data_IF_974036610236
#
_entry.id   IF_974036610236
#
_cell.length_a   1.000
_cell.length_b   1.000
_cell.length_c   1.000
_cell.angle_alpha   90.00
_cell.angle_beta   90.00
_cell.angle_gamma   90.00
#
_symmetry.space_group_name_H-M   'P 1'
#
loop_
_entity.id
_entity.type
_entity.pdbx_description
1 polymer ?
#
# COMPACT_ATOMS: atom_id res chain seq x y z
N UNK A 1 -24.79 22.16 -37.59
CA UNK A 1 -23.93 21.35 -36.57
C UNK A 1 -24.61 20.87 -35.43
N UNK A 2 -25.86 19.54 -35.83
CA UNK A 2 -26.80 19.80 -34.82
C UNK A 2 -26.46 19.20 -33.48
N UNK A 3 -26.48 19.29 -32.25
CA UNK A 3 -26.18 18.74 -30.87
C UNK A 3 -26.11 17.35 -30.72
N UNK A 4 -26.83 16.67 -31.52
CA UNK A 4 -27.26 14.96 -31.51
C UNK A 4 -26.37 14.01 -31.52
N UNK A 5 -24.95 14.31 -31.46
CA UNK A 5 -23.84 13.88 -31.74
C UNK A 5 -22.70 13.90 -30.45
N UNK A 6 -23.15 14.03 -29.28
CA UNK A 6 -22.55 14.26 -27.89
C UNK A 6 -23.43 13.10 -27.62
N UNK A 7 -23.26 11.68 -27.87
CA UNK A 7 -22.87 10.57 -26.96
C UNK A 7 -22.08 10.40 -25.88
N UNK A 8 -21.96 11.00 -24.76
CA UNK A 8 -21.67 10.39 -23.86
C UNK A 8 -21.89 9.10 -23.18
N UNK A 9 -21.13 8.72 -23.60
CA UNK A 9 -21.08 7.35 -22.88
C UNK A 9 -20.84 7.77 -21.43
N UNK A 10 -21.48 6.72 -20.29
CA UNK A 10 -21.84 6.87 -18.97
C UNK A 10 -20.61 6.14 -18.72
N UNK A 11 -19.80 7.19 -17.94
CA UNK A 11 -18.60 6.78 -17.03
C UNK A 11 -18.92 5.54 -16.56
N UNK A 12 -18.28 4.73 -16.39
CA UNK A 12 -18.36 3.31 -15.46
C UNK A 12 -18.04 4.50 -14.20
N UNK A 13 -18.49 3.67 -12.81
CA UNK A 13 -18.26 4.54 -11.50
C UNK A 13 -17.16 3.64 -11.51
N UNK A 14 -16.17 4.89 -10.64
CA UNK A 14 -14.74 4.35 -10.15
C UNK A 14 -15.06 3.55 -8.85
N UNK A 15 -14.62 2.38 -8.42
CA UNK A 15 -14.72 1.46 -7.66
C UNK A 15 -13.52 1.81 -6.23
N UNK A 16 -14.04 1.66 -5.17
CA UNK A 16 -12.27 2.06 -4.15
C UNK A 16 -13.10 1.02 -3.28
N UNK A 17 -12.28 0.16 -2.93
CA UNK A 17 -12.01 -0.70 -1.69
C UNK A 17 -11.09 -0.28 -0.90
N UNK A 18 -11.38 -0.01 0.24
CA UNK A 18 -10.86 0.78 1.16
C UNK A 18 -10.73 -0.42 2.33
N UNK A 19 -9.62 -0.77 2.93
CA UNK A 19 -9.24 -1.58 3.87
C UNK A 19 -8.85 -1.70 4.79
N UNK A 20 -9.47 -1.16 5.99
CA UNK A 20 -8.93 -0.34 7.43
C UNK A 20 -8.80 -0.91 8.27
N UNK A 21 -7.99 -0.54 9.55
CA UNK A 21 -7.96 -1.22 10.77
C UNK A 21 -9.36 -1.40 11.40
N UNK A 22 -9.66 -2.47 12.79
CA UNK A 22 -10.79 -2.18 12.85
C UNK A 22 -10.46 -3.08 14.18
N UNK A 23 -11.50 -3.34 15.12
CA UNK A 23 -11.66 -4.47 16.33
C UNK A 23 -12.66 -5.38 15.80
N UNK A 24 -13.71 -5.03 15.15
CA UNK A 24 -14.85 -5.91 14.70
C UNK A 24 -14.59 -6.27 12.87
N UNK A 25 -15.19 -7.22 12.54
CA UNK A 25 -15.42 -7.06 10.37
C UNK A 25 -16.84 -6.57 10.01
N UNK A 26 -16.71 -5.39 9.46
CA UNK A 26 -17.39 -5.12 8.79
C UNK A 26 -17.05 -4.53 7.26
N UNK A 27 -18.39 -4.42 6.51
CA UNK A 27 -18.02 -3.93 5.26
C UNK A 27 -19.46 -2.92 5.26
N UNK A 28 -18.73 -1.52 5.26
CA UNK A 28 -19.88 -0.24 5.02
C UNK A 28 -19.77 0.10 3.39
N UNK A 29 -20.94 0.19 2.30
CA UNK A 29 -20.94 0.75 1.21
C UNK A 29 -21.71 2.00 1.00
N UNK A 30 -20.84 2.87 -0.02
CA UNK A 30 -21.81 4.26 -0.03
C UNK A 30 -21.35 4.62 -1.55
N UNK A 31 -22.26 5.50 -2.51
CA UNK A 31 -22.20 5.64 -3.42
C UNK A 31 -22.96 6.95 -4.09
N UNK A 32 -21.77 7.63 -4.88
CA UNK A 32 -23.11 8.43 -5.24
C UNK A 32 -22.53 8.73 -7.21
N UNK A 33 -23.27 9.43 -7.75
CA UNK A 33 -22.76 9.31 -9.23
C UNK A 33 -21.30 8.77 -10.05
N UNK A 34 -20.42 8.91 -9.64
CA UNK A 34 -19.07 9.03 -10.02
C UNK A 34 -18.32 7.78 -9.04
N UNK A 35 -18.68 7.58 -7.99
CA UNK A 35 -17.47 6.72 -7.63
C UNK A 35 -18.40 5.62 -6.38
N UNK A 36 -18.34 4.49 -6.35
CA UNK A 36 -18.72 3.59 -5.25
C UNK A 36 -17.71 2.66 -4.40
N UNK A 37 -17.88 3.06 -3.52
CA UNK A 37 -17.03 3.16 -2.30
C UNK A 37 -17.57 2.16 -1.55
N UNK A 38 -16.33 1.02 -1.22
CA UNK A 38 -16.69 -0.19 -0.34
C UNK A 38 -15.26 -0.09 1.24
N UNK A 39 -16.18 0.55 2.42
CA UNK A 39 -15.16 0.13 3.48
C UNK A 39 -14.96 -0.57 4.10
N UNK A 40 -13.81 -1.54 3.96
CA UNK A 40 -13.59 -2.98 5.05
C UNK A 40 -12.64 -2.71 6.26
N UNK A 41 -13.34 -3.95 7.34
CA UNK A 41 -12.32 -4.00 8.41
C UNK A 41 -12.11 -5.56 7.71
N UNK A 42 -10.94 -5.84 8.62
CA UNK A 42 -10.65 -6.73 8.06
C UNK A 42 -10.72 -7.36 7.33
N UNK A 43 -10.00 -7.11 5.95
CA UNK A 43 -9.94 -7.25 4.43
C UNK A 43 -9.87 -8.68 4.42
N UNK A 44 -9.56 -9.53 4.99
CA UNK A 44 -8.72 -10.79 4.42
C UNK A 44 -10.19 -11.90 4.93
N UNK A 45 -10.88 -11.62 5.73
CA UNK A 45 -12.17 -12.01 6.14
C UNK A 45 -13.47 -12.06 4.76
N UNK A 46 -13.06 -10.90 3.70
CA UNK A 46 -14.05 -10.92 2.67
C UNK A 46 -13.06 -11.37 1.40
N UNK A 47 -12.14 -11.65 1.53
CA UNK A 47 -11.41 -12.57 0.31
C UNK A 47 -12.21 -12.25 -1.11
N UNK A 48 -12.96 -13.45 -0.74
CA UNK A 48 -13.84 -13.48 -1.77
C UNK A 48 -14.68 -12.86 -2.48
N UNK A 49 -15.05 -12.01 -1.84
CA UNK A 49 -15.93 -10.33 -1.87
C UNK A 49 -14.84 -9.73 -2.69
N UNK A 50 -13.98 -9.27 -2.12
CA UNK A 50 -12.89 -8.08 -2.71
C UNK A 50 -12.51 -9.04 -4.26
N UNK A 51 -12.16 -10.37 -3.89
CA UNK A 51 -11.70 -10.66 -5.38
C UNK A 51 -12.67 -10.83 -6.50
N UNK A 52 -13.80 -10.89 -6.12
CA UNK A 52 -15.08 -10.94 -6.91
C UNK A 52 -15.22 -9.56 -7.36
N UNK A 53 -15.28 -8.43 -6.65
CA UNK A 53 -15.33 -7.22 -6.76
C UNK A 53 -14.66 -6.11 -7.82
N UNK A 54 -13.09 -6.72 -7.69
CA UNK A 54 -11.90 -6.52 -8.20
C UNK A 54 -12.33 -7.25 -10.20
N UNK A 55 -12.83 -8.65 -10.28
CA UNK A 55 -13.01 -9.37 -11.22
C UNK A 55 -14.07 -8.28 -12.03
N UNK A 56 -15.23 -8.26 -11.40
CA UNK A 56 -16.10 -7.65 -11.86
C UNK A 56 -16.50 -5.81 -12.12
N UNK A 57 -15.19 -5.29 -12.09
CA UNK A 57 -15.13 -4.03 -12.14
C UNK A 57 -13.65 -3.68 -13.32
N UNK A 58 -14.18 -2.32 -14.00
CA UNK A 58 -13.14 -2.20 -14.88
C UNK A 58 -11.99 -0.99 -14.37
N UNK A 59 -12.41 -0.25 -13.51
CA UNK A 59 -11.84 1.09 -12.67
C UNK A 59 -12.04 0.55 -11.03
N UNK A 60 -10.71 -0.24 -10.67
CA UNK A 60 -10.72 -0.47 -9.31
C UNK A 60 -9.76 -0.21 -9.10
N UNK A 61 -9.94 0.49 -7.45
CA UNK A 61 -8.49 1.25 -6.80
C UNK A 61 -8.90 0.57 -5.09
N UNK A 62 -7.67 0.17 -4.84
CA UNK A 62 -7.65 -0.58 -3.39
C UNK A 62 -6.57 0.32 -2.85
N UNK A 63 -6.94 0.67 -1.89
CA UNK A 63 -6.52 1.59 -0.37
C UNK A 63 -6.36 0.51 0.58
N UNK A 64 -5.71 0.48 1.13
CA UNK A 64 -4.51 -0.73 2.18
C UNK A 64 -4.13 0.79 3.05
N UNK A 65 -4.65 0.64 4.63
CA UNK A 65 -4.23 1.17 5.63
C UNK A 65 -3.06 0.37 6.16
N UNK A 66 -1.94 0.79 6.10
CA UNK A 66 -0.60 0.48 6.67
C UNK A 66 -1.25 0.09 8.65
N UNK A 67 -1.43 -1.03 9.17
CA UNK A 67 -1.06 -1.21 10.68
C UNK A 67 0.06 -1.78 10.76
N UNK A 68 0.55 -3.11 10.27
CA UNK A 68 1.78 -3.94 10.36
C UNK A 68 2.30 -3.94 9.06
N UNK A 69 3.88 -4.91 8.62
CA UNK A 69 4.21 -5.21 7.29
C UNK A 69 3.97 -6.47 7.53
N UNK A 70 3.37 -7.76 8.06
CA UNK A 70 3.20 -8.31 7.83
C UNK A 70 1.01 -8.53 7.42
N UNK A 71 0.51 -7.36 8.00
CA UNK A 71 -1.03 -7.39 7.05
C UNK A 71 -0.82 -6.86 5.85
N UNK A 72 0.00 -6.04 5.15
CA UNK A 72 0.10 -5.18 4.01
C UNK A 72 0.38 -6.34 3.08
N UNK A 73 1.55 -7.55 3.59
CA UNK A 73 2.23 -8.88 2.61
C UNK A 73 1.19 -9.36 2.27
N UNK A 74 0.21 -9.54 3.56
CA UNK A 74 -0.60 -10.53 3.46
C UNK A 74 -1.93 -10.15 2.61
N UNK A 75 -2.17 -8.82 2.67
CA UNK A 75 -2.99 -8.24 1.56
C UNK A 75 -2.59 -8.55 0.31
N UNK A 76 -1.16 -8.10 0.15
CA UNK A 76 -0.85 -8.28 -1.29
C UNK A 76 -1.17 -10.06 -1.91
N UNK A 77 -0.78 -10.63 -1.28
CA UNK A 77 -0.29 -11.99 -1.25
C UNK A 77 -2.35 -12.50 -1.52
N UNK A 78 -3.18 -12.03 -1.40
CA UNK A 78 -4.88 -12.77 -1.35
C UNK A 78 -5.10 -11.48 -2.97
N UNK A 79 -4.35 -10.41 -2.95
CA UNK A 79 -5.13 -9.66 -3.98
C UNK A 79 -4.81 -9.93 -5.37
N UNK A 80 -3.74 -10.99 -5.18
CA UNK A 80 -3.07 -11.54 -6.70
C UNK A 80 -4.26 -12.60 -7.16
N UNK A 81 -4.32 -12.86 -8.39
CA UNK A 81 -5.51 -13.57 -9.19
C UNK A 81 -4.56 -14.84 -8.91
N UNK A 82 -5.49 -15.66 -8.80
CA UNK A 82 -5.59 -17.38 -8.47
C UNK A 82 -4.86 -18.00 -9.84
N UNK A 83 -3.77 -18.50 -9.97
CA UNK A 83 -3.10 -18.96 -11.09
C UNK A 83 -1.97 -18.32 -11.83
N UNK A 84 -2.19 -16.79 -11.71
CA UNK A 84 -1.22 -15.42 -12.09
C UNK A 84 0.76 -16.34 -12.03
N UNK A 85 1.27 -16.95 -12.93
CA UNK A 85 3.00 -16.70 -12.28
C UNK A 85 3.31 -15.57 -12.21
N UNK A 86 2.62 -14.51 -12.92
CA UNK A 86 3.48 -13.22 -12.28
C UNK A 86 2.71 -12.40 -11.50
N UNK A 87 3.21 -12.24 -10.26
CA UNK A 87 2.97 -11.35 -9.20
C UNK A 87 2.32 -10.22 -10.01
N UNK A 88 1.73 -10.36 -10.66
CA UNK A 88 1.47 -8.74 -10.79
C UNK A 88 -0.39 -8.24 -10.71
N UNK A 89 -0.64 -7.22 -10.45
CA UNK A 89 -1.82 -6.15 -9.55
C UNK A 89 -1.96 -5.27 -11.07
N UNK A 90 -3.31 -5.61 -11.72
CA UNK A 90 -3.43 -4.72 -12.79
C UNK A 90 -4.59 -3.80 -12.58
N UNK A 91 -4.72 -3.61 -11.44
CA UNK A 91 -5.36 -2.29 -11.12
C UNK A 91 -4.58 -1.30 -9.77
N UNK A 92 -4.91 0.24 -9.72
CA UNK A 92 -4.40 0.91 -8.67
C UNK A 92 -3.92 0.15 -7.20
N UNK A 93 -3.26 0.35 -6.74
CA UNK A 93 -3.31 0.36 -4.86
C UNK A 93 -2.55 1.51 -4.67
N UNK A 94 -2.79 1.79 -3.62
CA UNK A 94 -2.29 2.57 -2.62
C UNK A 94 -2.26 2.32 -1.39
N UNK A 95 -1.07 2.04 -0.56
CA UNK A 95 -0.81 2.13 0.69
C UNK A 95 -0.89 3.43 1.80
N UNK A 96 -1.88 3.25 2.53
CA UNK A 96 -2.05 4.74 3.64
C UNK A 96 -1.75 4.41 5.08
N UNK A 97 -1.14 5.04 5.45
CA UNK A 97 -0.56 5.25 7.15
C UNK A 97 -1.02 6.80 7.61
N UNK A 98 -1.72 6.56 8.91
CA UNK A 98 -2.03 7.65 9.89
C UNK A 98 -0.25 7.88 10.46
N UNK A 99 -0.35 9.46 9.91
CA UNK A 99 0.75 9.89 10.15
C UNK A 99 0.90 10.55 11.76
N UNK A 100 -0.21 11.19 12.01
CA UNK A 100 -0.36 11.10 13.61
C UNK A 100 0.21 9.94 14.50
N UNK A 101 0.15 8.50 14.34
CA UNK A 101 0.98 7.37 14.96
C UNK A 101 2.18 7.58 15.08
N UNK A 102 2.85 8.47 13.78
CA UNK A 102 4.65 8.32 13.84
C UNK A 102 4.82 9.65 13.89
N UNK A 103 4.28 10.98 13.52
CA UNK A 103 5.07 12.18 14.35
C UNK A 103 6.31 12.36 14.81
N UNK A 104 6.30 11.44 16.63
CA UNK A 104 7.02 11.17 17.14
C UNK A 104 8.35 9.83 16.49
N UNK A 105 8.45 9.00 15.70
CA UNK A 105 8.66 7.78 15.51
C UNK A 105 9.49 8.10 14.11
N UNK A 106 9.32 8.81 13.64
CA UNK A 106 9.73 9.26 12.21
C UNK A 106 11.09 9.20 11.90
N UNK A 107 12.27 9.44 12.82
CA UNK A 107 13.68 8.87 13.27
C UNK A 107 14.35 7.59 13.56
N UNK A 108 12.64 6.85 14.36
CA UNK A 108 12.79 5.66 14.73
C UNK A 108 13.63 4.60 13.99
N UNK A 109 14.78 3.62 14.41
CA UNK A 109 15.09 2.76 13.36
C UNK A 109 13.77 1.76 12.57
N UNK A 110 12.79 1.51 13.86
CA UNK A 110 11.71 0.60 13.47
C UNK A 110 11.04 1.56 12.30
N UNK A 111 10.65 2.53 11.95
CA UNK A 111 9.91 3.16 10.90
C UNK A 111 10.59 3.53 9.92
N UNK A 112 11.77 3.54 9.94
CA UNK A 112 12.89 3.78 8.85
C UNK A 112 13.06 2.50 7.95
N UNK A 113 12.92 1.53 9.09
CA UNK A 113 12.59 -0.17 8.27
C UNK A 113 11.47 -0.47 7.50
N UNK A 114 9.99 0.08 8.39
CA UNK A 114 9.11 0.15 7.97
C UNK A 114 8.78 0.77 6.60
N UNK A 115 9.25 1.71 6.64
CA UNK A 115 9.48 2.72 5.44
C UNK A 115 10.00 1.76 4.56
N UNK A 116 11.33 1.27 4.31
CA UNK A 116 12.22 0.75 3.30
C UNK A 116 11.04 -0.57 2.64
N UNK A 117 10.77 -0.92 3.50
CA UNK A 117 9.90 -2.41 3.15
C UNK A 117 8.92 -1.87 2.40
N UNK A 118 7.75 -0.99 3.06
CA UNK A 118 6.86 -0.44 2.70
C UNK A 118 7.50 -0.01 0.45
N UNK A 119 8.27 0.98 0.81
CA UNK A 119 8.98 1.38 -0.20
C UNK A 119 9.08 0.22 -1.38
N UNK A 120 9.63 -0.68 -1.05
CA UNK A 120 9.76 -2.24 -1.75
C UNK A 120 9.00 -3.08 -2.13
N UNK A 121 7.53 -3.23 -1.03
CA UNK A 121 6.29 -3.78 -1.40
C UNK A 121 5.70 -2.68 -2.59
N UNK A 122 5.98 -1.49 -2.80
CA UNK A 122 5.61 -0.77 -3.13
C UNK A 122 5.87 -0.78 -5.07
N UNK A 123 7.17 -0.83 -4.79
CA UNK A 123 7.96 -0.35 -6.06
C UNK A 123 7.91 -2.02 -7.03
N UNK A 124 7.68 -3.34 -6.03
CA UNK A 124 7.73 -4.65 -6.12
C UNK A 124 6.27 -4.31 -7.47
N UNK A 125 5.03 -4.40 -6.72
CA UNK A 125 3.86 -4.22 -7.02
C UNK A 125 3.10 -3.39 -7.62
N UNK A 126 3.98 -1.76 -8.06
CA UNK A 126 3.50 -0.63 -8.57
C UNK A 126 2.35 -0.14 -7.62
N UNK A 127 2.99 0.27 -6.64
CA UNK A 127 1.45 1.01 -5.34
C UNK A 127 2.19 1.93 -5.59
N UNK A 128 0.93 3.39 -4.73
CA UNK A 128 1.76 4.44 -4.00
C UNK A 128 1.80 4.43 -2.71
N UNK A 129 2.05 5.34 -2.16
CA UNK A 129 2.06 5.63 -0.54
C UNK A 129 2.33 6.58 -0.42
N UNK A 130 0.60 6.51 0.69
CA UNK A 130 0.55 8.04 1.25
C UNK A 130 0.36 8.11 2.56
N UNK A 131 0.76 9.16 3.34
CA UNK A 131 0.33 9.60 4.44
C UNK A 131 -0.35 10.44 4.78
N UNK A 132 -1.27 9.97 5.66
CA UNK A 132 -2.29 11.46 6.30
C UNK A 132 -2.70 11.53 7.84
N UNK A 133 -3.07 12.48 8.09
CA UNK A 133 -3.10 12.83 9.97
C UNK A 133 -4.11 11.08 10.35
N UNK A 134 -5.19 11.17 9.50
CA UNK A 134 -6.39 10.44 9.74
C UNK A 134 -6.70 9.72 8.41
N UNK A 135 -6.45 8.44 8.09
CA UNK A 135 -6.94 7.79 6.91
C UNK A 135 -8.22 7.35 6.90
N UNK A 136 -8.84 6.89 8.01
CA UNK A 136 -10.26 6.57 8.23
C UNK A 136 -11.12 7.89 7.60
N UNK A 137 -10.74 8.70 8.58
CA UNK A 137 -11.59 10.07 8.24
C UNK A 137 -11.24 10.36 6.53
N UNK A 138 -10.37 10.26 5.89
CA UNK A 138 -10.04 10.52 4.79
C UNK A 138 -10.83 9.55 3.81
N UNK A 139 -11.67 8.58 4.21
CA UNK A 139 -12.20 7.30 3.63
C UNK A 139 -13.82 8.07 3.24
N UNK A 140 -13.95 8.92 2.18
CA UNK A 140 -15.56 9.32 2.64
C UNK A 140 -15.65 9.30 0.68
N UNK A 141 -17.17 9.97 0.28
CA UNK A 141 -17.49 10.07 -0.90
C UNK A 141 -16.58 11.33 -1.60
N UNK A 142 -16.34 11.90 -0.64
CA UNK A 142 -16.10 13.56 -0.79
C UNK A 142 -14.70 13.58 -1.34
N UNK A 143 -13.57 12.84 -0.36
CA UNK A 143 -12.26 12.83 -0.41
C UNK A 143 -11.68 11.76 -0.95
N UNK A 144 -11.79 10.95 -0.74
CA UNK A 144 -11.58 9.04 -1.40
C UNK A 144 -10.43 9.34 -2.81
N UNK A 145 -11.43 10.08 -3.81
CA UNK A 145 -10.22 10.30 -4.80
C UNK A 145 -8.64 10.78 -4.72
N UNK A 146 -8.37 11.20 -2.94
CA UNK A 146 -6.79 11.73 -3.16
C UNK A 146 -5.96 10.38 -3.10
N UNK A 147 -7.11 9.46 -2.96
CA UNK A 147 -5.63 7.93 -2.51
C UNK A 147 -5.59 7.65 -4.47
N UNK A 148 -6.43 8.02 -5.00
CA UNK A 148 -6.02 8.06 -6.94
C UNK A 148 -4.47 8.19 -7.02
N UNK A 149 -3.56 7.33 -7.79
CA UNK A 149 -2.48 8.17 -8.47
C UNK A 149 -2.94 9.28 -9.69
N UNK A 150 -3.05 10.08 -9.09
CA UNK A 150 -2.71 11.17 -9.99
C UNK A 150 -1.79 11.56 -10.63
N UNK A 151 -1.17 11.41 -11.68
CA UNK A 151 0.23 11.29 -12.78
C UNK A 151 0.90 12.66 -12.46
N UNK A 152 0.46 13.71 -12.16
CA UNK A 152 0.50 14.78 -12.22
C UNK A 152 0.73 15.60 -10.84
N UNK A 153 0.65 14.16 -9.40
CA UNK A 153 1.06 14.90 -8.06
C UNK A 153 2.84 14.61 -8.32
N UNK A 154 3.24 15.82 -7.72
CA UNK A 154 4.84 15.50 -7.41
C UNK A 154 5.06 15.15 -5.94
N UNK A 155 6.03 14.15 -5.97
CA UNK A 155 6.38 13.00 -5.56
C UNK A 155 6.87 13.93 -3.87
N UNK A 156 6.18 13.78 -2.70
CA UNK A 156 6.48 14.16 -1.59
C UNK A 156 7.65 13.22 -0.31
N UNK A 157 8.35 13.05 -0.51
CA UNK A 157 8.80 11.26 -0.46
C UNK A 157 9.80 11.93 1.15
N UNK A 158 9.56 12.77 2.06
CA UNK A 158 10.28 13.36 2.78
C UNK A 158 8.81 13.66 3.83
N UNK A 159 8.89 12.69 5.47
CA UNK A 159 7.60 12.49 6.09
C UNK A 159 7.28 14.26 6.80
N UNK A 160 6.85 15.04 6.37
CA UNK A 160 6.48 16.40 7.22
C UNK A 160 4.72 16.28 7.72
N UNK A 161 5.16 15.94 9.15
CA UNK A 161 3.88 16.48 10.56
C UNK A 161 3.54 17.71 10.07
N UNK A 162 4.07 18.99 9.78
CA UNK A 162 2.99 19.64 10.05
C UNK A 162 1.92 19.93 8.81
N UNK A 163 2.21 19.26 7.40
CA UNK A 163 1.18 19.31 6.68
C UNK A 163 -0.18 19.05 7.00
N UNK A 164 -1.19 19.73 6.99
CA UNK A 164 -2.82 19.55 6.88
C UNK A 164 -3.26 18.72 6.15
N UNK A 165 -2.89 18.29 5.10
CA UNK A 165 -3.33 17.15 4.25
C UNK A 165 -2.46 15.55 4.09
N UNK A 166 -1.50 16.13 3.40
CA UNK A 166 -0.70 14.93 3.08
C UNK A 166 0.65 15.31 3.88
N UNK A 167 0.84 14.39 4.36
CA UNK A 167 2.32 14.52 4.77
C UNK A 167 3.19 13.87 4.47
N UNK A 168 2.82 12.69 3.58
CA UNK A 168 4.24 12.06 2.51
C UNK A 168 2.98 11.32 1.16
N UNK A 169 4.09 11.07 0.56
CA UNK A 169 3.75 11.02 -1.25
C UNK A 169 4.46 10.18 -1.98
N UNK A 170 4.79 8.95 -2.52
CA UNK A 170 5.52 8.38 -3.02
C UNK A 170 4.56 7.90 -4.23
N UNK A 171 4.48 8.09 -5.23
CA UNK A 171 3.71 7.49 -6.44
C UNK A 171 4.83 5.81 -6.58
N UNK A 172 4.16 5.58 -7.43
CA UNK A 172 4.59 4.06 -7.71
C UNK A 172 5.74 3.81 -8.93
N UNK A 173 5.44 5.17 -9.97
CA UNK A 173 6.83 5.09 -10.92
C UNK A 173 7.86 5.98 -10.39
N UNK A 174 7.76 6.88 -8.81
CA UNK A 174 8.77 7.64 -8.35
C UNK A 174 10.14 5.99 -7.69
N UNK A 175 9.90 5.36 -6.76
CA UNK A 175 10.99 4.91 -6.14
C UNK A 175 11.96 3.67 -7.00
N UNK A 176 13.48 3.85 -6.49
CA UNK A 176 14.04 2.72 -7.20
C UNK A 176 14.89 1.95 -5.88
N UNK A 177 15.48 0.59 -6.31
CA UNK A 177 16.47 0.22 -4.99
C UNK A 177 17.25 1.24 -5.06
N UNK A 178 17.87 1.80 -5.68
CA UNK A 178 19.02 3.24 -5.23
C UNK A 178 17.94 4.27 -3.76
N UNK A 179 17.33 4.60 -3.51
CA UNK A 179 16.40 5.70 -3.06
C UNK A 179 15.80 4.70 -2.30
N UNK A 180 15.47 3.60 -2.14
CA UNK A 180 15.32 2.48 -0.88
C UNK A 180 16.30 2.48 0.25
N UNK A 181 18.31 2.05 -0.89
CA UNK A 181 18.93 2.51 0.09
C UNK A 181 19.68 3.76 0.44
N UNK A 182 19.23 4.46 -0.18
CA UNK A 182 20.01 5.57 0.67
C UNK A 182 18.95 6.26 1.60
N UNK A 183 17.95 6.30 1.61
CA UNK A 183 17.21 6.82 3.18
C UNK A 183 18.03 5.72 4.28
N UNK A 184 18.15 4.24 4.28
CA UNK A 184 18.87 3.86 5.22
C UNK A 184 20.32 3.98 5.71
N UNK A 185 21.04 4.40 4.48
CA UNK A 185 22.65 5.14 4.67
C UNK A 185 22.35 6.78 5.60
N UNK A 186 21.05 7.15 4.83
CA UNK A 186 21.32 8.75 5.57
C UNK A 186 20.48 8.52 6.91
N UNK A 187 20.51 7.48 7.58
CA UNK A 187 19.96 6.98 8.94
C UNK A 187 20.67 6.90 9.80
N UNK A 188 21.58 7.41 10.61
CA UNK A 188 22.60 7.42 11.43
C UNK A 188 21.94 7.05 12.89
N UNK A 189 21.52 5.98 12.80
CA UNK A 189 21.27 5.17 14.52
C UNK A 189 21.92 4.12 14.56
N UNK A 190 21.79 4.41 15.98
CA UNK A 190 22.73 2.74 16.92
C UNK A 190 21.96 1.54 16.82
N UNK A 191 22.23 0.26 16.78
CA UNK A 191 21.29 -1.27 16.87
C UNK A 191 20.19 -1.52 15.69
N UNK A 192 20.67 -0.51 15.11
CA UNK A 192 20.09 -0.97 13.28
C UNK A 192 20.07 -1.72 12.51
N UNK A 193 20.92 -3.40 12.41
CA UNK A 193 21.23 -3.50 11.41
C UNK A 193 20.30 -4.47 10.87
N UNK A 194 18.99 -4.32 11.47
CA UNK A 194 17.78 -4.64 10.16
C UNK A 194 17.75 -3.47 8.77
N UNK A 195 17.96 -2.52 9.14
CA UNK A 195 18.08 -1.03 7.77
C UNK A 195 19.20 -1.75 6.88
N UNK A 196 18.43 -1.69 5.93
CA UNK A 196 18.40 -2.35 4.58
C UNK A 196 19.85 -0.42 4.28
N UNK A 197 21.11 -0.58 4.14
CA UNK A 197 22.15 -0.03 3.74
C UNK A 197 23.08 -0.08 2.47
N UNK A 198 22.86 -1.56 1.94
CA UNK A 198 22.93 -1.93 0.79
C UNK A 198 22.30 -3.04 -0.15
N UNK A 199 22.67 -3.08 -1.26
CA UNK A 199 22.24 -3.53 -2.26
C UNK A 199 22.01 -5.17 -2.06
N UNK A 200 23.22 -5.66 -1.72
CA UNK A 200 22.89 -7.30 -1.22
C UNK A 200 22.39 -7.37 0.09
N UNK A 201 21.47 -6.72 0.97
CA UNK A 201 20.22 -6.81 1.50
C UNK A 201 18.90 -6.78 1.15
N UNK A 202 18.84 -5.70 0.45
CA UNK A 202 18.21 -5.37 -0.28
C UNK A 202 17.79 -6.66 -1.47
N UNK A 203 18.66 -7.07 -2.28
CA UNK A 203 18.72 -8.39 -3.00
C UNK A 203 18.60 -9.56 -2.53
N UNK A 204 18.74 -10.10 -1.39
CA UNK A 204 18.54 -10.97 -0.04
C UNK A 204 16.70 -10.43 0.13
N UNK A 205 16.13 -9.94 0.50
CA UNK A 205 15.15 -9.17 0.94
C UNK A 205 14.42 -9.63 -0.71
N UNK A 206 14.47 -9.33 -1.52
CA UNK A 206 13.42 -9.64 -3.04
C UNK A 206 13.66 -11.28 -3.42
N UNK A 207 14.89 -11.70 -2.98
CA UNK A 207 14.87 -13.09 -2.93
C UNK A 207 13.89 -13.74 -2.11
N UNK A 208 14.19 -13.32 -0.88
CA UNK A 208 13.22 -13.68 0.33
C UNK A 208 11.39 -13.50 -0.48
N UNK A 209 11.44 -12.38 -0.79
CA UNK A 209 9.70 -11.81 -1.19
C UNK A 209 9.47 -12.88 -2.05
N UNK A 210 10.28 -13.30 -3.20
CA UNK A 210 9.83 -13.81 -3.91
C UNK A 210 9.54 -15.51 -3.75
N UNK A 211 10.48 -16.05 -2.67
CA UNK A 211 10.03 -17.10 -2.31
C UNK A 211 8.95 -17.58 -1.72
N UNK A 212 8.58 -16.62 -0.70
CA UNK A 212 7.44 -16.17 -0.37
C UNK A 212 5.91 -16.50 -0.94
N UNK A 213 6.50 -15.50 -2.00
CA UNK A 213 5.12 -15.24 -2.92
C UNK A 213 5.01 -16.67 -3.26
N UNK A 214 5.90 -17.70 -3.91
CA UNK A 214 6.16 -18.88 -4.43
C UNK A 214 5.61 -19.77 -3.41
N UNK A 215 5.21 -19.32 -2.07
CA UNK A 215 4.84 -20.43 -0.97
C UNK A 215 5.95 -21.55 -0.62
N UNK A 216 7.33 -21.44 -0.85
CA UNK A 216 8.55 -21.58 -0.58
C UNK A 216 8.45 -21.21 1.13
N UNK A 217 8.47 -19.33 1.26
CA UNK A 217 8.61 -19.20 2.54
C UNK A 217 7.51 -18.67 3.13
N UNK A 218 7.33 -18.56 4.93
CA UNK A 218 6.69 -18.54 5.28
C UNK A 218 7.13 -17.02 6.06
N UNK A 219 6.53 -15.92 6.59
CA UNK A 219 6.57 -14.76 6.54
C UNK A 219 7.60 -14.48 7.76
N UNK A 220 7.56 -15.43 8.60
CA UNK A 220 9.04 -15.26 9.62
C UNK A 220 10.15 -15.43 9.01
N UNK A 221 10.22 -16.32 7.90
CA UNK A 221 11.96 -16.40 6.96
C UNK A 221 11.59 -15.23 6.12
N UNK A 222 10.58 -14.82 5.53
CA UNK A 222 10.43 -13.74 5.00
C UNK A 222 11.00 -12.65 5.52
N UNK A 223 10.82 -12.26 6.94
CA UNK A 223 11.22 -11.02 7.61
C UNK A 223 12.43 -11.28 8.34
N UNK A 224 13.29 -12.43 8.26
CA UNK A 224 14.40 -12.44 8.77
C UNK A 224 14.19 -13.13 10.53
N UNK A 225 13.26 -13.20 11.03
CA UNK A 225 12.53 -13.68 11.80
C UNK A 225 13.16 -14.71 12.52
N UNK A 226 14.20 -15.84 11.93
CA UNK A 226 14.77 -16.80 12.05
C UNK A 226 14.75 -16.98 14.02
N UNK A 227 14.17 -18.09 14.60
CA UNK A 227 14.38 -18.76 15.66
C UNK A 227 15.75 -19.03 15.95
N UNK A 228 16.19 -18.60 17.17
CA UNK A 228 17.44 -18.75 17.52
C UNK A 228 17.34 -20.31 18.28
N UNK A 229 16.60 -21.54 17.52
CA UNK A 229 16.58 -22.59 17.85
C UNK A 229 17.80 -22.68 18.49
N UNK A 230 17.72 -23.14 20.04
CA UNK A 230 18.86 -23.25 21.51
C UNK A 230 19.76 -24.04 20.73
N UNK A 231 20.90 -23.62 21.71
CA UNK A 231 21.93 -24.34 21.86
C UNK A 231 22.23 -25.30 22.38
#
# INVERSE_FOLDING_TARGET
>A
MTLEELKVKPKGKKIFICLLEGSQSTINYYSNDTVSLYVLTHGKIFKQFIQTLIKDHKDVNVVIQFTTIEDVINIFNFLYTPDSTDFTIPFPITIAYDSALYEKLQLSPDFIYAQQILRYISLKHRANIISLPKVRDSVTLETVSQFYPVDDQSAKPIFDSTAEQVNLYIPSSWDTWNKIIVQGKSALLPDSDHIIRDETKLQDLDSRYEKYLQKEYNMDQLLGKVESNGS
#
